data_IF_613565083446
#
_entry.id   IF_613565083446
#
_cell.length_a   1.000
_cell.length_b   1.000
_cell.length_c   1.000
_cell.angle_alpha   90.00
_cell.angle_beta   90.00
_cell.angle_gamma   90.00
#
_symmetry.space_group_name_H-M   'P 1'
#
loop_
_entity.id
_entity.type
_entity.pdbx_description
1 polymer ?
#
# COMPACT_ATOMS: atom_id res chain seq x y z
N UNK A 1 -40.41 -4.69 10.78
CA UNK A 1 -39.30 -4.74 10.95
C UNK A 1 -39.52 -5.23 12.72
N UNK A 2 -39.14 -6.28 13.24
CA UNK A 2 -38.92 -6.23 15.40
C UNK A 2 -37.76 -4.86 15.89
N UNK A 3 -38.68 -4.57 16.72
CA UNK A 3 -37.86 -3.01 17.56
C UNK A 3 -36.00 -3.33 17.39
N UNK A 4 -36.08 -4.51 18.05
CA UNK A 4 -34.62 -5.14 18.21
C UNK A 4 -33.46 -5.22 17.23
N UNK A 5 -34.32 -5.48 16.29
CA UNK A 5 -33.64 -5.78 14.76
C UNK A 5 -33.40 -4.10 13.91
N UNK A 6 -34.35 -2.97 14.03
CA UNK A 6 -33.77 -1.89 13.92
C UNK A 6 -32.73 -1.57 15.10
N UNK A 7 -33.18 -1.29 16.48
CA UNK A 7 -31.51 -0.94 17.28
C UNK A 7 -30.38 -1.55 16.95
N UNK A 8 -30.51 -2.77 16.32
CA UNK A 8 -29.49 -3.57 16.33
C UNK A 8 -28.63 -3.14 14.84
N UNK A 9 -29.34 -2.71 13.70
CA UNK A 9 -28.83 -2.22 12.46
C UNK A 9 -28.48 -0.60 13.13
N UNK A 10 -29.26 -0.47 13.66
CA UNK A 10 -28.55 1.37 13.70
C UNK A 10 -27.53 1.12 14.61
N UNK A 11 -27.19 0.69 15.93
CA UNK A 11 -26.04 0.54 16.55
C UNK A 11 -24.57 -0.27 15.81
N UNK A 12 -25.29 -1.18 14.86
CA UNK A 12 -23.84 -1.69 14.06
C UNK A 12 -23.44 -0.67 12.88
N UNK A 13 -24.28 -0.16 12.29
CA UNK A 13 -24.30 1.65 11.57
C UNK A 13 -23.35 2.34 11.84
N UNK A 14 -23.47 2.87 13.62
CA UNK A 14 -22.61 3.51 13.89
C UNK A 14 -21.22 3.31 14.26
N UNK A 15 -21.21 1.69 14.67
CA UNK A 15 -20.17 1.24 14.77
C UNK A 15 -19.34 0.86 13.62
N UNK A 16 -19.73 0.92 12.65
CA UNK A 16 -18.77 0.98 11.44
C UNK A 16 -18.38 2.30 10.59
N UNK A 17 -19.41 3.08 11.00
CA UNK A 17 -19.27 4.10 10.41
C UNK A 17 -17.72 5.27 11.46
N UNK A 18 -18.03 4.60 13.01
CA UNK A 18 -16.93 4.94 13.39
C UNK A 18 -15.53 4.52 13.12
N UNK A 19 -15.61 3.29 12.98
CA UNK A 19 -14.06 2.64 12.02
C UNK A 19 -13.56 3.42 11.00
N UNK A 20 -14.65 3.26 10.21
CA UNK A 20 -14.24 3.89 9.29
C UNK A 20 -13.66 5.59 8.89
N UNK A 21 -13.82 6.07 9.96
CA UNK A 21 -13.35 7.38 10.16
C UNK A 21 -11.77 7.46 10.84
N UNK A 22 -11.87 6.21 12.27
CA UNK A 22 -10.93 5.85 12.60
C UNK A 22 -9.80 5.68 11.45
N UNK A 23 -10.26 4.79 10.75
CA UNK A 23 -9.19 4.27 9.17
C UNK A 23 -8.27 5.72 8.55
N UNK A 24 -9.47 6.20 8.24
CA UNK A 24 -9.41 7.55 7.15
C UNK A 24 -8.65 8.43 7.98
N UNK A 25 -8.64 8.60 9.28
CA UNK A 25 -7.75 9.33 10.31
C UNK A 25 -6.89 9.13 10.41
N UNK A 26 -6.23 7.59 10.31
CA UNK A 26 -5.80 7.08 10.69
C UNK A 26 -4.36 7.14 9.52
N UNK A 27 -4.92 6.87 8.15
CA UNK A 27 -4.27 7.54 6.93
C UNK A 27 -3.79 8.56 6.78
N UNK A 28 -4.67 9.99 7.07
CA UNK A 28 -4.35 10.95 7.16
C UNK A 28 -3.15 11.75 8.40
N UNK A 29 -2.98 11.33 9.19
CA UNK A 29 -1.78 11.61 10.39
C UNK A 29 -1.04 10.43 10.31
N UNK A 30 -0.96 9.16 10.24
CA UNK A 30 -0.32 8.58 10.08
C UNK A 30 0.61 7.78 8.77
N UNK A 31 0.08 7.98 7.52
CA UNK A 31 0.55 6.64 6.57
C UNK A 31 0.74 8.05 5.13
N UNK A 32 -0.03 9.04 5.54
CA UNK A 32 -0.37 10.21 4.63
C UNK A 32 1.40 11.37 4.73
N UNK A 33 1.61 11.16 5.93
CA UNK A 33 3.26 11.75 6.54
C UNK A 33 4.35 11.00 5.97
N UNK A 34 4.41 9.84 6.58
CA UNK A 34 4.97 8.55 5.90
C UNK A 34 5.58 8.78 4.46
N UNK A 35 4.56 9.15 3.47
CA UNK A 35 4.22 8.56 2.45
C UNK A 35 4.63 9.75 1.99
N UNK A 36 4.72 11.04 2.57
CA UNK A 36 5.28 12.15 1.65
C UNK A 36 6.15 12.45 1.75
N UNK A 37 7.11 12.52 3.25
CA UNK A 37 8.48 12.11 4.05
C UNK A 37 9.28 10.91 2.43
N UNK A 38 8.75 9.92 2.17
CA UNK A 38 9.79 8.65 1.22
C UNK A 38 9.50 9.67 -0.06
N UNK A 39 7.96 10.22 -0.46
CA UNK A 39 7.97 10.76 -1.82
C UNK A 39 8.74 11.59 -2.18
N UNK A 40 9.26 12.64 -1.30
CA UNK A 40 10.28 13.75 -1.34
C UNK A 40 11.56 12.88 -1.34
N UNK A 41 11.80 12.32 -0.82
CA UNK A 41 13.48 11.50 -1.06
C UNK A 41 13.50 10.95 -2.25
N UNK A 42 12.37 9.71 -2.62
CA UNK A 42 12.47 9.14 -4.12
C UNK A 42 12.65 10.04 -4.98
N UNK A 43 11.78 11.64 -5.19
CA UNK A 43 11.62 12.00 -6.07
C UNK A 43 12.87 12.52 -6.69
N UNK A 44 13.45 12.65 -5.39
CA UNK A 44 14.84 13.49 -6.06
C UNK A 44 16.12 12.51 -6.49
N UNK A 45 15.75 11.22 -6.68
CA UNK A 45 15.88 10.05 -6.94
C UNK A 45 15.42 8.97 -8.21
N UNK A 46 14.81 10.10 -9.01
CA UNK A 46 14.04 9.96 -10.35
C UNK A 46 13.23 9.30 -10.34
N UNK A 47 12.35 8.65 -9.21
CA UNK A 47 10.95 8.23 -9.22
C UNK A 47 9.86 8.94 -9.91
N UNK A 48 8.97 8.96 -10.24
CA UNK A 48 7.16 9.79 -10.68
C UNK A 48 6.65 9.28 -8.82
N UNK A 49 6.09 9.49 -8.43
CA UNK A 49 4.81 9.71 -6.95
C UNK A 49 3.72 10.02 -7.77
N UNK A 50 3.05 9.03 -7.10
CA UNK A 50 1.37 9.23 -7.25
C UNK A 50 0.53 8.95 -6.18
N UNK A 51 -0.59 9.91 -6.34
CA UNK A 51 -1.68 8.50 -5.69
C UNK A 51 -3.05 8.16 -6.45
N UNK A 52 -2.62 7.75 -6.96
CA UNK A 52 -4.34 6.80 -8.20
C UNK A 52 -5.52 6.78 -7.76
N UNK A 53 -5.48 6.61 -5.98
CA UNK A 53 -6.70 6.05 -5.82
C UNK A 53 -6.92 7.27 -4.36
N UNK A 54 -8.10 7.53 -4.42
CA UNK A 54 -8.44 8.39 -3.18
C UNK A 54 -9.65 7.81 -2.83
N UNK A 55 -10.83 6.99 -2.36
CA UNK A 55 -11.75 6.67 -1.66
C UNK A 55 -11.97 6.20 -0.74
N UNK A 56 -13.34 6.31 0.32
CA UNK A 56 -13.47 6.26 1.15
C UNK A 56 -13.62 4.83 1.47
N UNK A 57 -12.63 4.62 2.68
CA UNK A 57 -12.30 3.30 3.27
C UNK A 57 -10.83 2.68 2.14
N UNK A 58 -10.42 3.22 0.96
CA UNK A 58 -9.28 2.89 0.68
C UNK A 58 -8.31 3.93 -0.54
N UNK A 59 -7.08 3.41 0.22
CA UNK A 59 -6.39 4.48 -0.97
C UNK A 59 -4.81 4.02 -1.30
N UNK A 60 -4.71 4.48 -2.18
CA UNK A 60 -3.29 3.61 -2.82
C UNK A 60 -2.28 4.98 -3.39
N UNK A 61 -1.02 4.44 -2.84
CA UNK A 61 0.19 5.25 -3.26
C UNK A 61 1.13 3.84 -4.59
N UNK A 62 1.36 5.40 -5.76
CA UNK A 62 2.54 4.48 -6.25
C UNK A 62 3.51 4.76 -6.90
N UNK A 63 5.02 4.53 -6.73
CA UNK A 63 6.45 5.26 -6.45
C UNK A 63 6.82 4.44 -8.24
N UNK A 64 7.11 4.95 -9.15
CA UNK A 64 7.08 4.64 -10.69
C UNK A 64 8.68 4.92 -10.73
N UNK A 65 9.50 4.12 -11.13
CA UNK A 65 10.88 4.50 -11.59
C UNK A 65 10.71 4.77 -13.40
N UNK A 66 10.04 3.80 -13.78
CA UNK A 66 10.23 3.73 -15.07
C UNK A 66 8.76 3.28 -15.53
N UNK A 67 8.35 3.59 -17.06
CA UNK A 67 7.15 2.90 -17.55
C UNK A 67 6.35 2.01 -16.87
N UNK A 68 7.31 0.84 -17.23
CA UNK A 68 6.97 -0.57 -16.65
C UNK A 68 7.49 -1.20 -15.57
N UNK A 69 7.99 0.19 -14.54
CA UNK A 69 8.85 -0.35 -13.31
C UNK A 69 8.24 0.40 -12.13
N UNK A 70 7.71 -0.05 -11.22
CA UNK A 70 6.77 0.57 -9.60
C UNK A 70 6.32 -0.55 -8.50
N UNK A 71 6.09 0.15 -7.76
CA UNK A 71 5.70 -0.34 -6.31
C UNK A 71 4.36 0.06 -6.03
N UNK A 72 3.57 -0.33 -5.52
CA UNK A 72 1.95 0.22 -5.75
C UNK A 72 1.45 -0.15 -4.28
N UNK A 73 1.47 0.35 -3.67
CA UNK A 73 0.81 0.07 -1.70
C UNK A 73 -0.57 0.59 -2.18
N UNK A 74 -1.32 -0.26 -1.13
CA UNK A 74 -3.01 -0.02 -1.79
C UNK A 74 -3.54 -0.36 0.23
N UNK A 75 -4.13 0.55 0.94
CA UNK A 75 -4.54 0.49 2.08
C UNK A 75 -6.32 0.10 1.81
N UNK A 76 -6.86 -0.20 2.34
CA UNK A 76 -8.26 -1.15 2.49
C UNK A 76 -9.10 -1.06 3.74
N UNK A 77 -9.58 -0.63 4.07
CA UNK A 77 -10.41 -1.05 5.05
C UNK A 77 -11.14 -2.55 4.98
N UNK A 78 -11.02 -3.66 5.57
CA UNK A 78 -11.38 -4.62 4.69
C UNK A 78 -12.52 -5.12 6.36
N UNK A 79 -12.67 -4.64 7.75
CA UNK A 79 -13.39 -5.22 8.94
C UNK A 79 -13.69 -3.68 9.85
N UNK A 80 -14.14 -4.62 10.79
CA UNK A 80 -14.41 -3.75 11.80
C UNK A 80 -13.11 -3.37 12.83
N UNK A 81 -12.48 -2.02 12.32
CA UNK A 81 -10.51 -1.81 13.10
C UNK A 81 -9.72 -2.73 12.37
N UNK A 82 -9.96 -3.38 11.22
CA UNK A 82 -8.81 -3.84 10.75
C UNK A 82 -8.80 -3.37 9.44
N UNK A 83 -7.84 -3.33 8.76
CA UNK A 83 -7.44 -3.06 7.11
C UNK A 83 -6.13 -4.00 6.30
N UNK A 84 -6.65 -4.22 5.40
CA UNK A 84 -5.35 -4.76 4.74
C UNK A 84 -4.14 -3.71 3.71
N UNK A 85 -3.24 -3.97 4.10
CA UNK A 85 -1.96 -3.41 3.18
C UNK A 85 -1.83 -4.50 2.40
N UNK A 86 -2.13 -3.83 0.76
CA UNK A 86 -1.92 -4.81 -0.29
C UNK A 86 -0.20 -4.26 -0.99
N UNK A 87 0.57 -5.01 -1.00
CA UNK A 87 1.95 -4.29 -2.15
C UNK A 87 1.85 -5.44 -3.28
N UNK A 88 2.00 -4.16 -4.13
CA UNK A 88 2.33 -4.75 -5.84
C UNK A 88 3.62 -4.38 -6.04
N UNK A 89 4.28 -5.38 -6.74
CA UNK A 89 5.95 -4.69 -7.33
C UNK A 89 5.86 -5.18 -8.96
N UNK A 90 5.94 -4.50 -9.53
CA UNK A 90 6.16 -4.88 -11.33
C UNK A 90 7.55 -4.39 -11.42
N UNK A 91 8.63 -5.16 -12.20
CA UNK A 91 9.68 -5.13 -12.70
C UNK A 91 9.31 -5.37 -14.05
N UNK A 92 10.06 -4.80 -15.21
CA UNK A 92 10.20 -5.62 -16.56
C UNK A 92 10.48 -6.72 -16.80
N UNK A 93 10.16 -7.83 -17.66
CA UNK A 93 10.79 -9.14 -17.70
C UNK A 93 9.90 -10.20 -16.56
N UNK A 94 9.29 -9.68 -15.54
CA UNK A 94 8.94 -10.63 -14.34
C UNK A 94 7.20 -10.66 -14.28
N UNK A 95 7.11 -11.08 -13.53
CA UNK A 95 5.44 -11.41 -13.03
C UNK A 95 5.15 -10.47 -11.74
N UNK A 96 4.07 -9.43 -11.96
CA UNK A 96 4.12 -8.85 -10.77
C UNK A 96 4.18 -9.90 -9.47
N UNK A 97 4.60 -9.14 -8.46
CA UNK A 97 4.20 -9.91 -7.03
C UNK A 97 3.59 -9.06 -6.30
N UNK A 98 3.08 -9.67 -5.75
CA UNK A 98 1.74 -9.85 -4.54
C UNK A 98 1.86 -9.89 -3.20
N UNK A 99 1.86 -9.05 -2.00
CA UNK A 99 2.24 -9.44 -0.50
C UNK A 99 0.89 -8.65 -0.17
N UNK A 100 0.05 -9.22 0.54
CA UNK A 100 -0.81 -8.72 1.77
C UNK A 100 -0.58 -9.07 3.31
N UNK A 101 -0.86 -7.80 4.33
CA UNK A 101 -0.63 -8.02 5.10
C UNK A 101 -2.19 -7.02 6.23
N UNK A 102 -2.70 -7.79 6.97
CA UNK A 102 -3.20 -7.56 7.85
C UNK A 102 -3.22 -6.61 9.07
N UNK A 103 -3.90 -5.84 9.53
CA UNK A 103 -3.34 -5.29 10.72
C UNK A 103 -4.67 -4.40 11.31
N UNK A 104 -4.60 -4.59 12.80
CA UNK A 104 -5.40 -3.19 13.53
C UNK A 104 -5.24 -2.08 13.42
N UNK A 105 -5.91 -1.24 13.06
CA UNK A 105 -6.05 0.40 12.78
C UNK A 105 -5.63 1.14 14.28
N UNK A 106 -5.34 0.25 15.22
CA UNK A 106 -5.28 0.29 16.67
C UNK A 106 -3.62 0.13 16.41
N UNK A 107 -2.88 -0.61 16.03
CA UNK A 107 -1.50 -1.35 15.86
C UNK A 107 -1.23 -0.25 15.15
N UNK A 108 -1.51 0.84 13.75
CA UNK A 108 -0.84 1.27 13.45
C UNK A 108 -0.09 2.82 13.89
N UNK A 109 1.17 2.54 13.34
CA UNK A 109 2.02 4.26 13.89
C UNK A 109 3.12 4.43 12.90
N UNK A 110 3.60 5.55 12.99
CA UNK A 110 4.75 5.86 12.54
C UNK A 110 6.19 5.25 12.18
N UNK A 111 6.37 4.33 13.20
CA UNK A 111 7.26 2.94 13.02
C UNK A 111 6.50 1.66 11.74
N UNK A 112 5.47 1.48 12.03
CA UNK A 112 5.02 0.08 11.54
C UNK A 112 4.55 1.01 10.03
N UNK A 113 4.53 2.53 9.88
CA UNK A 113 4.09 2.73 8.72
C UNK A 113 5.23 3.40 7.45
N UNK A 114 6.53 3.24 8.44
CA UNK A 114 7.42 3.59 7.89
C UNK A 114 8.32 1.90 7.56
N UNK A 115 8.29 1.01 8.13
CA UNK A 115 8.70 -0.14 7.92
C UNK A 115 7.80 -0.86 6.71
N UNK A 116 6.53 -0.57 6.86
CA UNK A 116 5.75 -1.32 5.35
C UNK A 116 6.24 -0.31 4.16
N UNK A 117 6.54 1.10 3.99
CA UNK A 117 7.09 1.67 2.57
C UNK A 117 8.34 1.28 2.76
N UNK A 118 9.77 0.89 3.76
CA UNK A 118 10.71 0.45 3.57
C UNK A 118 10.93 -0.48 2.80
N UNK A 119 10.36 -1.41 3.42
CA UNK A 119 10.46 -3.05 3.28
C UNK A 119 9.76 -2.85 1.57
N UNK A 120 8.51 -2.29 1.46
CA UNK A 120 8.12 -2.38 -0.23
C UNK A 120 9.03 -2.38 -1.37
N UNK A 121 10.24 -0.52 -0.81
CA UNK A 121 10.69 -0.34 -1.75
C UNK A 121 11.83 -1.42 -1.79
N UNK A 122 12.49 -2.33 -0.99
CA UNK A 122 13.84 -2.44 -0.77
C UNK A 122 13.15 -3.93 -1.60
N UNK A 123 12.09 -4.76 -1.00
CA UNK A 123 11.99 -5.53 -2.34
C UNK A 123 11.56 -5.13 -3.40
N UNK A 124 11.68 -3.84 -4.00
CA UNK A 124 11.18 -3.55 -5.18
C UNK A 124 12.77 -3.77 -6.09
N UNK A 125 13.84 -2.61 -5.39
CA UNK A 125 14.84 -2.78 -5.60
C UNK A 125 15.81 -3.82 -6.14
N UNK A 126 15.77 -4.91 -4.78
CA UNK A 126 15.97 -6.44 -4.99
C UNK A 126 15.50 -7.02 -6.31
N UNK A 127 14.22 -7.06 -6.30
CA UNK A 127 13.86 -7.78 -7.94
C UNK A 127 14.03 -7.28 -8.94
N UNK A 128 14.33 -5.50 -9.06
CA UNK A 128 15.05 -5.20 -9.65
C UNK A 128 16.62 -5.41 -9.91
N UNK A 129 17.16 -5.57 -9.14
CA UNK A 129 18.91 -5.70 -9.59
C UNK A 129 18.73 -7.00 -9.95
N UNK A 130 18.01 -8.34 -9.64
CA UNK A 130 17.59 -9.36 -9.95
C UNK A 130 17.28 -9.74 -11.26
N UNK A 131 16.40 -8.99 -12.13
CA UNK A 131 15.68 -8.95 -13.17
C UNK A 131 17.22 -8.56 -14.57
N UNK A 132 18.00 -7.62 -14.18
CA UNK A 132 19.47 -6.92 -14.77
C UNK A 132 20.21 -8.09 -15.25
N UNK A 133 20.38 -8.85 -13.93
CA UNK A 133 21.03 -9.86 -13.49
C UNK A 133 21.04 -11.11 -14.49
N UNK A 134 19.76 -11.56 -14.96
CA UNK A 134 18.93 -12.34 -15.50
C UNK A 134 19.16 -12.16 -17.29
N UNK A 135 18.73 -10.73 -17.81
CA UNK A 135 18.68 -10.22 -18.87
C UNK A 135 20.06 -10.35 -19.50
N UNK A 136 21.21 -10.12 -18.65
CA UNK A 136 22.91 -10.14 -19.21
C UNK A 136 22.90 -11.31 -19.02
N UNK A 137 22.55 -12.39 -18.87
CA UNK A 137 23.26 -13.66 -18.87
C UNK A 137 22.26 -14.44 -20.31
N UNK A 138 20.95 -14.04 -20.21
CA UNK A 138 20.41 -14.19 -21.82
C UNK A 138 21.32 -13.95 -22.69
N UNK A 139 21.72 -12.16 -22.61
CA UNK A 139 22.41 -11.44 -23.61
C UNK A 139 23.96 -12.42 -24.02
N UNK A 140 24.41 -13.05 -22.94
CA UNK A 140 25.63 -13.50 -23.32
C UNK A 140 25.69 -15.21 -23.61
N UNK A 141 24.25 -15.88 -23.60
CA UNK A 141 23.80 -17.44 -24.27
C UNK A 141 23.34 -17.30 -25.32
N UNK A 142 22.87 -16.12 -25.94
CA UNK A 142 22.62 -16.07 -27.22
C UNK A 142 21.59 -16.93 -27.75
N UNK A 143 20.59 -16.95 -27.12
CA UNK A 143 19.19 -17.24 -27.53
C UNK A 143 18.45 -16.65 -28.31
#
# INVERSE_FOLDING_TARGET
>A
MEDWKRSFVDKLGHAQSQWNRRFEETLDTVIVPVFEEMAAFLRTNGFHVSCPMRQEGRRSHKFELAENAYVLLIFRATSIGEFELRTEHFVPGREPTMNKALCRVAEVNDTWARQQFQSAMDAFIENLAGSRQAAQVEQLVGV
#
